data_IF_635147264767
#
_entry.id   IF_635147264767
#
_cell.length_a   1.000
_cell.length_b   1.000
_cell.length_c   1.000
_cell.angle_alpha   90.00
_cell.angle_beta   90.00
_cell.angle_gamma   90.00
#
_symmetry.space_group_name_H-M   'P 1'
#
loop_
_entity.id
_entity.type
_entity.pdbx_description
1 polymer ?
#
# COMPACT_ATOMS: atom_id res chain seq x y z
N UNK A 1 5.36 19.27 -27.33
CA UNK A 1 4.67 18.71 -26.51
C UNK A 1 5.43 17.41 -25.98
N UNK A 2 6.23 17.71 -24.89
CA UNK A 2 6.39 16.70 -23.92
C UNK A 2 5.51 16.07 -23.50
N UNK A 3 5.11 15.19 -23.87
CA UNK A 3 4.62 14.07 -22.60
C UNK A 3 5.40 13.37 -22.81
N UNK A 4 6.28 13.70 -21.17
CA UNK A 4 7.70 13.38 -20.65
C UNK A 4 7.52 11.32 -20.71
N UNK A 5 6.50 11.37 -20.75
CA UNK A 5 6.09 9.64 -20.47
C UNK A 5 5.73 9.54 -18.98
N UNK A 6 5.94 9.85 -18.13
CA UNK A 6 5.95 10.21 -16.60
C UNK A 6 4.68 9.86 -16.13
N UNK A 7 3.48 8.79 -15.90
CA UNK A 7 2.38 8.68 -15.47
C UNK A 7 2.67 8.46 -14.11
N UNK A 8 1.56 8.97 -13.37
CA UNK A 8 1.11 9.01 -11.69
C UNK A 8 0.28 8.60 -11.55
N UNK A 9 0.07 7.60 -10.37
CA UNK A 9 -1.16 6.67 -10.43
C UNK A 9 -1.11 6.46 -8.74
N UNK A 10 -2.34 6.34 -8.24
CA UNK A 10 -2.33 5.80 -6.70
C UNK A 10 -3.01 4.35 -6.30
N UNK A 11 -3.34 4.03 -5.26
CA UNK A 11 -4.10 2.70 -5.10
C UNK A 11 -4.31 2.75 -3.55
N UNK A 12 -5.06 2.68 -2.94
CA UNK A 12 -5.70 2.65 -1.48
C UNK A 12 -6.26 1.34 -1.17
N UNK A 13 -5.18 0.77 -0.08
CA UNK A 13 -6.26 -0.86 0.44
C UNK A 13 -6.63 -0.18 1.89
N UNK A 14 -7.91 -1.15 2.13
CA UNK A 14 -7.96 -0.72 3.71
C UNK A 14 -7.81 -2.49 4.16
N UNK A 15 -6.75 -3.09 5.05
CA UNK A 15 -7.08 -4.23 6.12
C UNK A 15 -7.98 -3.88 7.31
N UNK A 16 -9.02 -4.81 7.42
CA UNK A 16 -10.03 -5.27 8.38
C UNK A 16 -9.20 -6.00 9.49
N UNK A 17 -9.82 -5.66 10.83
CA UNK A 17 -9.55 -6.56 11.72
C UNK A 17 -9.50 -8.01 11.50
N UNK A 18 -10.36 -8.51 10.35
CA UNK A 18 -9.91 -10.14 10.35
C UNK A 18 -9.08 -10.37 9.31
N UNK A 19 -8.02 -9.74 8.89
CA UNK A 19 -6.81 -9.39 8.16
C UNK A 19 -7.09 -9.66 6.71
N UNK A 20 -7.72 -9.28 6.13
CA UNK A 20 -8.55 -9.27 4.77
C UNK A 20 -8.19 -7.68 4.23
N UNK A 21 -7.69 -7.68 3.19
CA UNK A 21 -7.38 -6.79 2.27
C UNK A 21 -8.32 -6.25 1.31
N UNK A 22 -8.92 -5.04 1.42
CA UNK A 22 -9.99 -4.47 0.23
C UNK A 22 -9.44 -3.30 -0.29
N UNK A 23 -9.10 -3.51 -1.69
CA UNK A 23 -8.41 -1.88 -2.51
C UNK A 23 -10.31 -1.33 -2.89
N UNK A 24 -9.41 -0.25 -1.88
CA UNK A 24 -11.41 0.99 -1.62
C UNK A 24 -11.29 1.67 -3.28
N UNK A 25 -10.18 1.97 -4.18
CA UNK A 25 -10.01 2.73 -5.85
C UNK A 25 -10.14 1.36 -6.41
N UNK A 26 -10.81 0.33 -7.12
CA UNK A 26 -10.85 -0.58 -7.89
C UNK A 26 -10.97 -0.14 -9.41
N UNK A 27 -10.33 -0.73 -10.09
CA UNK A 27 -10.01 -0.94 -11.77
C UNK A 27 -11.63 -0.79 -12.36
N UNK A 28 -12.00 -0.14 -13.22
CA UNK A 28 -13.30 0.37 -13.93
C UNK A 28 -14.21 -1.17 -13.93
N UNK A 29 -13.22 -1.86 -14.37
CA UNK A 29 -13.95 -3.94 -14.22
C UNK A 29 -13.42 -4.63 -13.21
N UNK A 30 -14.11 -4.65 -12.13
CA UNK A 30 -13.51 -5.04 -10.88
C UNK A 30 -13.72 -6.69 -11.30
N UNK A 31 -14.49 -7.18 -12.44
CA UNK A 31 -14.78 -8.40 -12.59
C UNK A 31 -14.00 -8.93 -13.48
N UNK A 32 -13.05 -8.11 -14.26
CA UNK A 32 -12.21 -8.96 -15.09
C UNK A 32 -10.97 -9.22 -14.46
N UNK A 33 -11.09 -8.95 -13.36
CA UNK A 33 -10.00 -9.77 -12.85
C UNK A 33 -10.06 -11.33 -12.09
N UNK A 34 -11.47 -11.44 -12.19
CA UNK A 34 -12.20 -12.96 -11.68
C UNK A 34 -12.23 -14.24 -12.82
N UNK A 35 -12.52 -13.08 -14.39
CA UNK A 35 -12.79 -14.01 -15.15
C UNK A 35 -11.22 -14.20 -15.68
N UNK A 36 -11.43 -15.87 -15.91
CA UNK A 36 -9.85 -16.05 -16.91
C UNK A 36 -9.67 -15.90 -18.38
N UNK A 37 -10.74 -15.81 -18.93
CA UNK A 37 -11.03 -15.05 -19.97
C UNK A 37 -10.73 -13.38 -20.80
N UNK A 38 -10.35 -12.94 -19.23
CA UNK A 38 -10.13 -11.37 -20.01
C UNK A 38 -9.03 -10.97 -19.44
N UNK A 39 -9.00 -10.05 -19.76
CA UNK A 39 -7.49 -9.03 -19.09
C UNK A 39 -7.65 -9.49 -17.57
N UNK A 40 -6.55 -8.96 -17.08
CA UNK A 40 -6.83 -8.75 -15.65
C UNK A 40 -7.24 -7.71 -15.78
N UNK A 41 -7.89 -7.16 -14.10
CA UNK A 41 -8.75 -5.65 -13.94
C UNK A 41 -7.38 -4.96 -13.32
N UNK A 42 -6.46 -5.07 -13.40
CA UNK A 42 -5.31 -4.33 -13.00
C UNK A 42 -3.94 -4.78 -13.79
N UNK A 43 -3.58 -3.11 -14.17
CA UNK A 43 -2.17 -3.37 -15.27
C UNK A 43 -0.92 -4.10 -13.82
N UNK A 44 0.12 -4.52 -14.67
CA UNK A 44 1.37 -4.77 -14.01
C UNK A 44 1.89 -4.36 -13.19
N UNK A 45 2.09 -2.97 -13.06
CA UNK A 45 2.11 -2.05 -11.90
C UNK A 45 1.49 -1.69 -10.68
N UNK A 46 0.12 -2.11 -11.22
CA UNK A 46 -1.14 -2.22 -9.77
C UNK A 46 -0.22 -3.13 -9.41
N UNK A 47 -0.30 -4.42 -10.12
CA UNK A 47 -0.33 -5.63 -9.01
C UNK A 47 0.73 -5.74 -8.30
N UNK A 48 2.04 -5.44 -8.58
CA UNK A 48 3.37 -4.66 -8.05
C UNK A 48 2.94 -3.79 -6.73
N UNK A 49 2.22 -2.90 -6.98
CA UNK A 49 1.85 -2.19 -5.94
C UNK A 49 0.92 -2.81 -4.93
N UNK A 50 -0.07 -3.64 -4.78
CA UNK A 50 -1.16 -4.70 -4.47
C UNK A 50 0.15 -5.40 -3.74
N UNK A 51 1.33 -5.70 -4.20
CA UNK A 51 1.85 -6.74 -3.51
C UNK A 51 2.64 -5.99 -2.15
N UNK A 52 3.31 -5.37 -2.39
CA UNK A 52 3.80 -4.45 -1.95
C UNK A 52 3.01 -4.02 -0.14
N UNK A 53 1.83 -3.51 -0.92
CA UNK A 53 0.89 -2.88 0.27
C UNK A 53 0.22 -3.72 1.01
N UNK A 54 0.29 -5.03 0.52
CA UNK A 54 -0.21 -6.46 1.17
C UNK A 54 0.42 -6.65 2.40
N UNK A 55 2.30 -6.70 1.60
CA UNK A 55 3.21 -7.31 2.15
C UNK A 55 3.36 -6.70 3.67
N UNK A 56 3.21 -5.23 3.17
CA UNK A 56 4.03 -4.00 4.46
C UNK A 56 2.81 -3.81 5.71
N UNK A 57 1.56 -4.02 5.06
CA UNK A 57 0.09 -3.44 5.63
C UNK A 57 0.26 -4.91 6.53
N UNK A 58 0.83 -6.19 6.45
CA UNK A 58 0.84 -7.36 7.04
C UNK A 58 1.90 -7.25 8.37
N UNK A 59 2.58 -6.68 7.71
CA UNK A 59 3.93 -6.77 8.67
C UNK A 59 3.56 -5.10 9.84
N UNK A 60 2.64 -4.28 9.47
CA UNK A 60 2.27 -3.09 10.52
C UNK A 60 1.17 -3.57 11.56
N UNK A 61 0.28 -4.58 11.05
CA UNK A 61 -1.00 -5.63 11.35
C UNK A 61 -0.21 -6.51 12.87
N UNK A 62 0.59 -7.07 11.86
CA UNK A 62 1.59 -7.98 13.16
C UNK A 62 2.12 -6.73 14.49
N UNK A 63 2.71 -5.76 14.43
CA UNK A 63 3.13 -4.89 15.02
C UNK A 63 1.77 -4.56 15.61
N UNK A 64 0.67 -3.99 15.38
CA UNK A 64 -0.55 -3.30 16.44
C UNK A 64 -0.98 -4.36 17.09
N UNK A 65 -0.64 -5.70 16.31
CA UNK A 65 -1.21 -6.67 17.30
C UNK A 65 -0.82 -7.11 18.61
N UNK A 66 0.60 -7.16 17.86
CA UNK A 66 1.41 -7.74 19.38
C UNK A 66 1.56 -6.64 20.65
N UNK A 67 1.39 -5.29 20.67
CA UNK A 67 0.81 -4.53 20.89
C UNK A 67 -0.08 -4.00 22.03
N UNK A 68 -1.21 -4.93 21.25
CA UNK A 68 -2.57 -4.86 22.02
C UNK A 68 -2.96 -3.66 21.31
N UNK A 69 -2.54 -2.64 20.34
CA UNK A 69 -3.44 -1.97 19.38
C UNK A 69 -4.47 -2.21 18.09
N UNK A 70 -5.69 -0.86 18.05
CA UNK A 70 -6.32 -1.02 16.93
C UNK A 70 -5.23 -1.56 16.12
N UNK A 71 -5.62 -2.63 15.12
CA UNK A 71 -5.30 -3.06 13.67
C UNK A 71 -6.16 -2.70 12.74
N UNK A 72 -7.02 -1.76 12.63
CA UNK A 72 -7.54 -0.93 11.61
C UNK A 72 -6.33 -0.37 10.92
N UNK A 73 -5.95 -0.34 9.70
CA UNK A 73 -5.32 0.34 9.03
C UNK A 73 -5.54 0.57 7.59
N UNK A 74 -5.31 1.64 6.97
CA UNK A 74 -5.69 1.72 5.48
C UNK A 74 -3.66 2.21 4.67
N UNK A 75 -3.47 1.70 3.79
CA UNK A 75 -2.42 2.29 3.08
C UNK A 75 -3.24 2.75 1.71
N UNK A 76 -2.14 3.85 1.60
CA UNK A 76 -1.92 4.32 0.35
C UNK A 76 -0.50 4.34 -0.33
N UNK A 77 -0.49 3.68 -1.85
CA UNK A 77 0.50 3.76 -2.67
C UNK A 77 0.32 4.77 -4.40
N UNK A 78 1.31 5.81 -3.81
CA UNK A 78 1.90 6.06 -4.88
C UNK A 78 3.02 6.22 -5.89
N UNK A 79 2.77 6.27 -6.96
CA UNK A 79 4.27 5.58 -8.10
C UNK A 79 4.16 6.23 -9.14
N UNK A 80 5.62 6.70 -9.58
CA UNK A 80 5.58 7.45 -11.37
C UNK A 80 6.31 6.36 -11.65
N UNK A 81 6.01 6.35 -12.92
CA UNK A 81 6.66 5.42 -13.90
C UNK A 81 7.65 6.56 -14.88
N UNK A 82 8.87 6.26 -15.01
CA UNK A 82 9.17 6.93 -16.65
C UNK A 82 9.35 6.07 -17.92
N UNK A 83 8.40 6.82 -18.61
CA UNK A 83 8.62 5.75 -19.57
C UNK A 83 9.29 6.26 -20.53
N UNK A 84 10.46 6.80 -20.41
CA UNK A 84 11.50 6.65 -21.46
C UNK A 84 12.36 5.78 -21.03
N UNK A 85 12.70 5.56 -19.52
CA UNK A 85 13.67 4.25 -19.32
C UNK A 85 13.35 3.21 -18.79
N UNK A 86 11.65 3.07 -19.22
CA UNK A 86 10.86 1.79 -18.83
C UNK A 86 11.38 1.60 -17.28
N UNK A 87 10.80 2.24 -16.45
CA UNK A 87 11.13 1.90 -15.20
C UNK A 87 10.04 2.31 -14.00
N UNK A 88 10.00 2.23 -13.09
CA UNK A 88 9.32 2.66 -11.82
C UNK A 88 9.71 3.71 -11.16
N UNK A 89 10.03 5.23 -11.12
CA UNK A 89 10.94 5.68 -10.66
C UNK A 89 10.66 6.12 -9.40
N UNK A 90 9.52 5.96 -8.70
CA UNK A 90 9.65 6.22 -7.68
C UNK A 90 8.10 5.19 -6.44
N UNK A 91 8.34 4.59 -5.39
CA UNK A 91 7.10 4.85 -4.87
C UNK A 91 6.50 5.08 -3.35
N UNK A 92 5.67 5.63 -2.95
CA UNK A 92 5.25 6.01 -2.17
C UNK A 92 4.01 5.49 -1.36
N UNK A 93 4.60 5.16 0.17
CA UNK A 93 3.76 4.45 0.90
C UNK A 93 3.33 5.25 1.78
N UNK A 94 1.71 5.66 1.81
CA UNK A 94 1.49 6.16 2.68
C UNK A 94 0.54 4.94 4.12
N UNK A 95 0.87 4.64 5.50
CA UNK A 95 0.40 4.02 5.58
C UNK A 95 -0.06 4.65 7.29
N UNK A 96 -1.69 4.18 7.50
CA UNK A 96 -2.43 5.49 8.11
C UNK A 96 -3.14 4.53 9.48
N UNK A 97 -2.76 4.67 10.77
CA UNK A 97 -2.82 4.20 11.74
C UNK A 97 -4.24 4.62 12.25
N UNK A 98 -5.18 3.55 13.48
CA UNK A 98 -6.33 4.72 14.36
C UNK A 98 -5.53 4.50 15.64
N UNK A 99 -4.33 4.86 15.27
CA UNK A 99 -3.81 5.26 16.89
C UNK A 99 -2.24 6.46 16.42
N UNK A 100 -1.94 6.78 17.61
CA UNK A 100 -0.88 7.67 16.69
C UNK A 100 0.48 7.19 17.90
N UNK A 101 1.63 6.61 17.37
CA UNK A 101 3.03 5.92 17.25
C UNK A 101 3.59 7.50 18.08
N UNK A 102 4.25 6.89 19.23
CA UNK A 102 5.52 7.79 19.49
C UNK A 102 7.14 7.28 18.83
N UNK A 103 8.08 8.44 19.16
CA UNK A 103 9.24 7.70 18.29
C UNK A 103 9.44 6.19 18.13
N UNK A 104 10.04 5.85 19.46
CA UNK A 104 10.62 3.98 19.86
C UNK A 104 9.21 3.63 19.17
N UNK A 105 8.05 3.90 19.44
CA UNK A 105 7.05 2.54 18.67
C UNK A 105 6.90 2.35 16.94
N UNK A 106 7.21 4.07 16.41
CA UNK A 106 7.82 4.03 15.24
C UNK A 106 8.80 3.63 14.49
N UNK A 107 9.92 3.88 15.26
CA UNK A 107 10.75 3.23 15.12
C UNK A 107 11.31 1.45 14.80
N UNK A 108 10.39 0.77 15.90
CA UNK A 108 10.34 -0.51 15.98
C UNK A 108 9.37 -1.07 14.52
N UNK A 109 8.42 -0.43 13.98
CA UNK A 109 7.41 -0.35 13.01
C UNK A 109 8.38 -0.31 11.63
N UNK A 110 9.14 1.04 11.84
CA UNK A 110 9.69 0.96 10.57
C UNK A 110 10.80 0.05 10.12
N UNK A 111 11.70 -0.54 11.23
CA UNK A 111 12.56 -2.22 10.94
C UNK A 111 11.54 -2.80 10.78
N UNK A 112 10.29 -3.40 11.96
CA UNK A 112 9.59 -4.16 10.90
C UNK A 112 9.19 -4.36 9.63
N UNK A 113 9.12 -3.45 9.35
CA UNK A 113 8.51 -3.40 8.02
C UNK A 113 10.03 -3.26 6.87
N UNK A 114 10.97 -2.91 7.36
CA UNK A 114 11.84 -2.99 6.13
C UNK A 114 12.34 -4.94 6.14
N UNK A 115 11.65 -6.11 6.83
CA UNK A 115 11.69 -7.35 7.07
C UNK A 115 11.14 -7.80 6.04
N UNK A 116 10.17 -6.89 5.31
CA UNK A 116 8.99 -6.55 4.31
C UNK A 116 9.52 -7.83 3.12
N UNK A 117 9.49 -8.62 2.32
CA UNK A 117 9.90 -9.92 1.03
C UNK A 117 10.26 -8.77 0.40
N UNK A 118 8.95 -8.10 -0.23
CA UNK A 118 8.28 -7.39 -1.30
C UNK A 118 9.12 -6.53 -1.41
N UNK A 119 9.46 -5.69 -0.22
CA UNK A 119 9.96 -4.67 0.15
C UNK A 119 11.29 -4.47 -0.25
N UNK A 120 12.42 -5.77 0.15
CA UNK A 120 13.39 -5.88 0.24
C UNK A 120 13.91 -6.27 -1.21
N UNK A 121 12.94 -7.07 -2.33
CA UNK A 121 13.06 -7.30 -3.41
C UNK A 121 12.90 -6.23 -4.47
N UNK A 122 12.42 -5.22 -4.23
CA UNK A 122 12.41 -3.51 -5.08
C UNK A 122 13.81 -2.87 -4.40
N UNK A 123 14.60 -3.02 -3.52
CA UNK A 123 15.71 -2.50 -2.66
C UNK A 123 16.48 -2.03 -3.87
N UNK A 124 17.51 -1.23 -4.02
CA UNK A 124 18.57 -0.86 -5.07
C UNK A 124 18.22 -0.72 -6.19
N UNK A 125 16.56 -1.17 -7.07
CA UNK A 125 16.13 -0.36 -8.24
C UNK A 125 14.88 0.28 -8.44
N UNK A 126 13.84 0.08 -6.87
CA UNK A 126 12.53 1.10 -7.27
C UNK A 126 13.05 1.63 -5.50
N UNK A 127 13.07 3.19 -5.29
CA UNK A 127 12.99 3.72 -4.01
C UNK A 127 11.35 4.07 -3.85
N UNK A 128 11.64 3.71 -2.34
CA UNK A 128 10.55 3.42 -1.47
C UNK A 128 10.35 4.08 -0.83
N UNK A 129 9.66 4.83 -0.50
CA UNK A 129 9.40 6.04 0.22
C UNK A 129 8.23 5.69 1.70
N UNK A 130 8.02 5.25 2.61
CA UNK A 130 6.91 5.08 3.75
C UNK A 130 7.48 6.13 4.60
N UNK A 131 5.57 6.63 5.14
CA UNK A 131 5.13 7.49 5.60
C UNK A 131 4.28 6.70 6.26
N UNK A 132 4.14 7.23 7.89
CA UNK A 132 2.94 6.67 8.89
C UNK A 132 1.83 7.99 9.05
N UNK A 133 1.24 7.86 8.86
CA UNK A 133 -0.25 8.66 9.61
C UNK A 133 -0.89 8.29 10.63
N UNK A 134 -2.14 9.19 11.04
CA UNK A 134 -3.35 8.76 11.89
C UNK A 134 -4.27 8.82 10.93
N UNK A 135 -5.18 7.65 10.57
CA UNK A 135 -6.13 8.22 10.15
C UNK A 135 -7.44 9.30 10.95
N UNK A 136 -8.30 9.72 9.24
CA UNK A 136 -9.49 10.35 9.90
C UNK A 136 -10.19 10.03 10.35
N UNK A 137 -11.18 11.02 11.10
CA UNK A 137 -12.30 10.22 11.49
C UNK A 137 -12.83 9.47 10.44
N UNK A 138 -13.22 9.89 9.29
CA UNK A 138 -13.98 9.82 8.22
C UNK A 138 -13.18 8.32 7.44
N UNK A 139 -12.11 8.07 7.48
CA UNK A 139 -11.65 6.78 7.20
C UNK A 139 -11.78 5.60 7.99
N UNK A 140 -11.61 6.20 8.96
CA UNK A 140 -11.93 5.16 10.24
C UNK A 140 -13.04 4.60 10.21
N UNK A 141 -14.57 5.47 9.82
CA UNK A 141 -15.18 5.31 10.00
C UNK A 141 -15.85 4.05 8.60
N UNK A 142 -15.32 4.27 7.27
CA UNK A 142 -15.16 4.10 6.17
C UNK A 142 -14.26 2.20 6.38
N UNK A 143 -13.47 2.21 6.99
CA UNK A 143 -12.59 1.04 7.64
C UNK A 143 -13.40 0.00 8.18
N UNK A 144 -14.17 0.89 9.20
CA UNK A 144 -14.97 0.05 10.69
C UNK A 144 -16.16 -0.93 9.22
N UNK A 145 -16.82 0.06 8.20
CA UNK A 145 -17.91 -1.11 7.78
C UNK A 145 -17.48 -1.39 6.88
N UNK A 146 -15.98 -1.73 6.65
CA UNK A 146 -15.40 -3.06 5.59
C UNK A 146 -15.63 -4.47 6.24
#
# INVERSE_FOLDING_TARGET
MSDNGDNAATLTLCRTIRGRVRILNPCEDPTAALDPSKPLGYNPVQHLAIALGCCMTEFARRFLERRNLPQTLMATLDWQVDGRRCRISRMDLTLRLAVTLDDEERHILDRMMNHCPVHQALHGNVPVHIHVQQLAEEELRLAEET
#
